data_IF_970317827279
#
_entry.id   IF_970317827279
#
_cell.length_a   1.000
_cell.length_b   1.000
_cell.length_c   1.000
_cell.angle_alpha   90.00
_cell.angle_beta   90.00
_cell.angle_gamma   90.00
#
_symmetry.space_group_name_H-M   'P 1'
#
loop_
_entity.id
_entity.type
_entity.pdbx_description
1 polymer ?
#
# COMPACT_ATOMS: atom_id res chain seq x y z
N UNK A 1 -15.94 13.45 -14.22
CA UNK A 1 -14.22 13.44 -12.80
C UNK A 1 -13.54 12.36 -13.08
N UNK A 2 -12.31 12.04 -13.05
CA UNK A 2 -12.08 10.73 -12.20
C UNK A 2 -12.37 9.85 -11.18
N UNK A 3 -12.72 9.04 -10.71
CA UNK A 3 -12.92 8.68 -9.46
C UNK A 3 -11.46 8.39 -8.86
N UNK A 4 -12.04 9.06 -7.58
CA UNK A 4 -10.58 9.23 -6.36
C UNK A 4 -10.64 8.71 -5.02
N UNK A 5 -10.22 7.44 -4.87
CA UNK A 5 -10.33 6.62 -4.15
C UNK A 5 -9.72 7.71 -2.73
N UNK A 6 -8.90 8.29 -2.60
CA UNK A 6 -8.61 9.02 -1.38
C UNK A 6 -9.94 9.96 -0.81
N UNK A 7 -10.89 10.40 -1.61
CA UNK A 7 -11.62 11.20 -1.72
C UNK A 7 -13.46 10.58 -1.71
N UNK A 8 -13.22 9.40 -2.17
CA UNK A 8 -14.81 8.63 -1.63
C UNK A 8 -14.12 7.87 -0.89
N UNK A 9 -13.44 7.24 -0.65
CA UNK A 9 -13.05 6.08 1.11
C UNK A 9 -12.17 7.56 2.21
N UNK A 10 -12.33 8.51 2.54
CA UNK A 10 -12.17 9.47 2.77
C UNK A 10 -11.79 8.85 4.40
N UNK A 11 -12.63 8.12 5.17
CA UNK A 11 -12.50 6.99 6.55
C UNK A 11 -11.10 6.32 6.46
N UNK A 12 -10.55 5.91 5.00
CA UNK A 12 -9.70 5.06 4.64
C UNK A 12 -8.22 5.76 5.06
N UNK A 13 -8.68 6.81 3.54
CA UNK A 13 -7.45 7.60 3.55
C UNK A 13 -6.78 8.61 4.01
N UNK A 14 -7.89 9.48 4.72
CA UNK A 14 -7.97 10.77 5.10
C UNK A 14 -8.18 10.46 6.91
N UNK A 15 -7.86 9.69 7.54
CA UNK A 15 -7.75 9.67 8.61
C UNK A 15 -7.60 11.32 9.66
N UNK A 16 -8.11 11.57 10.35
CA UNK A 16 -7.45 12.55 11.47
C UNK A 16 -6.01 12.28 12.23
N UNK A 17 -5.29 13.32 12.41
CA UNK A 17 -4.08 12.84 13.25
C UNK A 17 -3.88 12.14 14.60
N UNK A 18 -5.65 12.25 15.36
CA UNK A 18 -5.83 11.25 16.30
C UNK A 18 -6.03 10.41 16.04
N UNK A 19 -5.84 9.28 16.65
CA UNK A 19 -6.00 7.71 15.84
C UNK A 19 -7.37 7.54 16.46
N UNK A 20 -7.86 6.51 15.92
CA UNK A 20 -9.44 5.83 15.65
C UNK A 20 -9.15 4.38 15.46
N UNK A 21 -10.21 3.88 16.22
CA UNK A 21 -10.32 2.01 15.74
C UNK A 21 -11.28 1.99 14.45
N UNK A 22 -11.00 1.24 13.12
CA UNK A 22 -11.61 1.17 12.42
C UNK A 22 -12.00 -0.45 11.40
N UNK A 23 -12.73 -0.44 10.78
CA UNK A 23 -12.84 -1.85 10.20
C UNK A 23 -12.80 -1.44 9.08
N UNK A 24 -11.67 -2.64 8.00
CA UNK A 24 -10.96 -1.93 6.98
C UNK A 24 -11.42 -3.36 6.10
N UNK A 25 -12.40 -2.81 4.71
CA UNK A 25 -12.78 -3.95 4.14
C UNK A 25 -12.18 -4.79 3.40
N UNK A 26 -11.99 -6.31 2.81
CA UNK A 26 -11.28 -6.68 2.10
C UNK A 26 -11.48 -5.93 0.87
N UNK A 27 -9.90 -5.65 0.31
CA UNK A 27 -9.69 -4.89 -1.13
C UNK A 27 -8.91 -5.88 -2.03
N UNK A 28 -8.77 -5.60 -3.26
CA UNK A 28 -8.23 -5.95 -4.00
C UNK A 28 -6.45 -5.49 -4.59
N UNK A 29 -5.38 -5.71 -4.61
CA UNK A 29 -4.26 -4.93 -5.08
C UNK A 29 -3.27 -6.19 -6.04
N UNK A 30 -2.28 -5.34 -6.56
CA UNK A 30 -1.31 -5.45 -6.80
C UNK A 30 -0.25 -5.30 -6.06
N UNK A 31 0.78 -6.49 -6.28
CA UNK A 31 1.89 -6.35 -4.97
C UNK A 31 2.89 -6.54 -5.31
N UNK A 32 4.05 -6.38 -4.49
CA UNK A 32 5.61 -7.68 -5.15
C UNK A 32 6.09 -7.41 -3.47
N UNK A 33 6.37 -8.42 -2.86
CA UNK A 33 7.58 -8.67 -1.63
C UNK A 33 9.04 -8.51 -2.20
N UNK A 34 9.58 -7.93 -1.25
CA UNK A 34 10.62 -8.06 -1.03
C UNK A 34 11.93 -7.71 0.21
N UNK A 35 12.62 -7.63 0.05
CA UNK A 35 13.91 -7.12 1.44
C UNK A 35 14.72 -6.44 1.60
N UNK A 36 14.79 -5.39 2.24
CA UNK A 36 16.13 -4.47 2.45
C UNK A 36 15.68 -3.33 2.65
N UNK A 37 16.74 -2.11 2.57
CA UNK A 37 16.31 -0.60 2.59
C UNK A 37 15.74 -0.09 1.59
N UNK A 38 14.27 0.35 1.38
CA UNK A 38 13.28 1.35 0.53
C UNK A 38 14.22 2.59 0.01
N UNK A 39 15.42 2.95 0.97
CA UNK A 39 15.97 3.79 0.18
C UNK A 39 17.37 3.91 -1.05
N UNK A 40 17.46 2.48 -0.85
CA UNK A 40 18.62 2.16 -1.60
C UNK A 40 18.53 2.10 -2.78
N UNK A 41 19.50 3.15 -3.88
CA UNK A 41 19.33 3.29 -5.15
C UNK A 41 19.65 2.38 -6.06
N UNK A 42 18.57 2.42 -7.01
CA UNK A 42 18.15 1.02 -8.06
C UNK A 42 18.21 -0.58 -7.15
N UNK A 43 17.71 -0.31 -5.86
CA UNK A 43 17.79 -1.64 -4.87
C UNK A 43 16.25 -2.30 -5.54
N UNK A 44 16.33 -3.15 -4.53
CA UNK A 44 14.53 -3.89 -4.46
C UNK A 44 13.41 -3.49 -4.58
N UNK A 45 13.50 -2.54 -3.83
CA UNK A 45 12.34 -1.64 -4.07
C UNK A 45 12.06 -0.70 -4.62
N UNK A 46 13.12 -0.61 -5.47
CA UNK A 46 13.28 0.93 -6.73
C UNK A 46 12.12 -0.37 -7.82
N UNK A 47 13.05 -1.34 -8.00
CA UNK A 47 12.41 -2.55 -8.69
C UNK A 47 11.10 -2.91 -8.92
N UNK A 48 10.59 -3.05 -7.21
CA UNK A 48 9.43 -3.26 -7.22
C UNK A 48 8.29 -2.08 -7.58
N UNK A 49 8.97 -0.62 -7.35
CA UNK A 49 7.99 0.48 -7.30
C UNK A 49 7.82 0.43 -9.11
N UNK A 50 8.76 -0.07 -9.91
CA UNK A 50 8.60 0.32 -11.37
C UNK A 50 7.58 -0.64 -11.84
N UNK A 51 7.15 -2.08 -11.17
CA UNK A 51 6.50 -2.82 -11.54
C UNK A 51 4.89 -2.68 -11.13
N UNK A 52 4.68 -2.12 -9.87
CA UNK A 52 3.48 -1.79 -9.16
C UNK A 52 2.97 -0.85 -9.99
N UNK A 53 3.60 0.47 -10.61
CA UNK A 53 3.11 1.55 -11.32
C UNK A 53 2.99 1.35 -12.72
N UNK A 54 3.58 0.39 -13.63
CA UNK A 54 3.79 0.29 -14.56
C UNK A 54 2.52 -0.68 -15.28
N UNK A 55 2.34 -1.79 -13.93
CA UNK A 55 0.87 -2.68 -14.57
C UNK A 55 0.04 -1.21 -14.21
N UNK A 56 -0.20 -0.88 -12.87
CA UNK A 56 -1.45 -0.27 -12.39
C UNK A 56 -1.53 0.92 -13.71
N UNK A 57 -0.63 1.45 -14.22
CA UNK A 57 -0.92 2.78 -15.26
C UNK A 57 -1.16 1.76 -16.47
N UNK A 58 -0.55 0.69 -17.08
CA UNK A 58 -0.86 0.10 -17.89
C UNK A 58 -2.50 -0.38 -18.12
N UNK A 59 -3.55 -1.11 -16.77
CA UNK A 59 -4.51 -0.89 -16.54
C UNK A 59 -5.82 0.62 -16.87
N UNK A 60 -4.75 1.68 -15.95
CA UNK A 60 -5.50 2.55 -16.32
C UNK A 60 -5.68 3.37 -17.68
N UNK A 61 -4.67 3.32 -18.57
CA UNK A 61 -4.05 3.87 -20.11
C UNK A 61 -4.77 3.22 -20.68
N UNK A 62 -5.41 1.61 -20.60
CA UNK A 62 -6.35 0.57 -21.39
C UNK A 62 -7.23 1.37 -22.23
N UNK A 63 -7.70 2.12 -21.45
CA UNK A 63 -9.27 3.43 -22.36
C UNK A 63 -8.29 3.99 -23.79
N UNK A 64 -7.71 4.42 -23.19
CA UNK A 64 -6.61 4.81 -24.59
C UNK A 64 -6.18 4.01 -25.48
N UNK A 65 -6.16 3.10 -26.06
CA UNK A 65 -5.33 2.27 -26.92
C UNK A 65 -6.32 2.20 -28.03
N UNK A 66 -5.75 2.43 -28.79
CA UNK A 66 -6.54 2.17 -30.42
C UNK A 66 -7.24 0.79 -30.72
N UNK A 67 -6.55 -0.02 -29.99
CA UNK A 67 -6.91 -1.96 -29.89
C UNK A 67 -8.23 -1.77 -29.20
N UNK A 68 -9.74 -2.17 -29.76
CA UNK A 68 -10.62 -1.95 -28.91
C UNK A 68 -10.34 -3.58 -28.02
N UNK A 69 -9.82 -4.50 -28.55
CA UNK A 69 -9.45 -5.94 -27.69
C UNK A 69 -8.58 -5.53 -26.02
N UNK A 70 -8.15 -4.42 -26.03
CA UNK A 70 -7.47 -3.77 -24.62
C UNK A 70 -8.07 -2.64 -24.21
N UNK A 71 -9.90 -2.90 -24.54
CA UNK A 71 -10.40 -2.15 -23.67
C UNK A 71 -11.11 -3.28 -22.83
N UNK A 72 -11.33 -2.51 -20.83
CA UNK A 72 -12.06 -3.38 -19.90
C UNK A 72 -13.08 -3.24 -20.04
N UNK A 73 -13.89 -4.22 -19.89
CA UNK A 73 -15.56 -4.24 -19.63
C UNK A 73 -15.54 -3.89 -17.51
N UNK A 74 -16.46 -3.19 -17.93
CA UNK A 74 -16.77 -2.28 -16.65
C UNK A 74 -15.64 -1.10 -16.46
N UNK A 75 -14.62 -1.06 -17.02
CA UNK A 75 -13.71 0.30 -17.15
C UNK A 75 -14.61 1.78 -16.71
N UNK A 76 -14.25 1.94 -15.38
CA UNK A 76 -14.38 3.78 -15.04
C UNK A 76 -13.42 4.59 -14.23
N UNK A 77 -13.06 5.78 -15.22
CA UNK A 77 -11.88 6.73 -14.82
C UNK A 77 -11.72 6.77 -13.53
N UNK A 78 -10.37 6.72 -13.27
CA UNK A 78 -9.77 6.56 -11.91
C UNK A 78 -8.52 7.57 -11.60
N UNK A 79 -8.19 8.18 -10.68
CA UNK A 79 -7.12 8.17 -10.21
C UNK A 79 -6.32 6.97 -9.90
N UNK A 80 -5.44 6.62 -9.95
CA UNK A 80 -4.21 5.84 -9.35
C UNK A 80 -3.84 5.65 -7.48
N UNK A 81 -4.73 5.05 -6.93
CA UNK A 81 -4.43 4.60 -5.67
C UNK A 81 -3.07 5.07 -4.79
N UNK A 82 -2.84 5.41 -3.78
CA UNK A 82 -2.01 5.41 -3.26
C UNK A 82 -0.95 4.22 -2.83
N UNK A 83 0.05 4.40 -2.88
CA UNK A 83 1.31 3.34 -2.87
C UNK A 83 0.81 2.52 -1.55
N UNK A 84 0.82 1.83 -0.90
CA UNK A 84 0.55 1.20 0.61
C UNK A 84 1.99 0.05 0.62
N UNK A 85 2.64 0.08 2.04
CA UNK A 85 3.18 -0.99 2.46
C UNK A 85 3.31 -2.04 3.67
N UNK A 86 3.27 -2.97 3.59
CA UNK A 86 3.49 -3.77 4.69
C UNK A 86 4.49 -4.07 5.04
N UNK A 87 5.30 -3.85 6.25
CA UNK A 87 6.31 -4.27 6.93
C UNK A 87 6.53 -4.90 8.31
N UNK A 88 7.66 -5.54 8.29
CA UNK A 88 7.98 -6.32 9.08
C UNK A 88 9.68 -6.34 9.50
N UNK A 89 9.85 -6.92 10.27
CA UNK A 89 11.62 -7.57 10.80
C UNK A 89 12.02 -8.66 10.06
N UNK A 90 10.94 -9.34 9.51
CA UNK A 90 11.00 -10.69 8.98
C UNK A 90 10.04 -11.35 9.69
N UNK A 91 10.62 -12.82 9.22
CA UNK A 91 9.16 -13.99 9.81
C UNK A 91 9.22 -14.06 11.68
N UNK A 92 8.04 -14.25 12.43
CA UNK A 92 8.23 -14.13 14.30
C UNK A 92 8.50 -12.77 14.31
N UNK A 93 8.99 -11.61 13.68
CA UNK A 93 9.41 -10.21 14.12
C UNK A 93 8.42 -9.47 13.68
N UNK A 94 6.89 -9.32 14.55
CA UNK A 94 6.30 -8.26 13.86
C UNK A 94 6.71 -6.70 14.50
N UNK A 95 6.26 -5.99 13.42
CA UNK A 95 6.54 -4.31 13.77
C UNK A 95 7.67 -4.06 12.77
N UNK A 96 8.72 -2.78 13.03
CA UNK A 96 9.53 -2.24 12.17
C UNK A 96 10.46 -1.86 13.20
N UNK A 97 11.76 -1.86 12.71
CA UNK A 97 12.69 -1.11 13.55
C UNK A 97 13.53 -0.17 12.23
N UNK A 98 12.99 1.15 12.65
CA UNK A 98 13.93 2.08 11.54
C UNK A 98 15.22 2.48 11.86
N UNK A 99 15.82 1.97 12.76
CA UNK A 99 17.42 2.04 12.86
C UNK A 99 18.17 0.93 11.92
N UNK A 100 17.12 0.18 11.31
CA UNK A 100 17.70 -0.96 10.54
C UNK A 100 16.76 -1.44 9.58
N UNK A 101 16.83 -0.50 8.76
CA UNK A 101 16.07 -0.67 7.49
C UNK A 101 16.37 -1.88 6.33
N UNK A 102 18.03 -2.07 5.95
CA UNK A 102 18.46 -3.25 5.45
C UNK A 102 17.68 -4.76 5.64
N UNK A 103 16.92 -4.85 7.32
CA UNK A 103 16.60 -5.76 7.24
C UNK A 103 14.84 -5.94 7.46
N UNK A 104 14.56 -4.99 6.94
CA UNK A 104 12.95 -4.47 6.37
C UNK A 104 12.67 -6.20 5.43
N UNK A 105 11.15 -6.23 5.91
CA UNK A 105 11.02 -7.37 4.74
C UNK A 105 9.62 -6.45 4.57
N UNK A 106 9.48 -6.88 3.21
CA UNK A 106 7.71 -5.62 2.89
C UNK A 106 7.69 -6.22 1.42
N UNK A 107 5.93 -5.93 1.32
CA UNK A 107 5.01 -5.89 0.34
C UNK A 107 4.70 -4.80 -0.02
N UNK A 108 4.92 -4.48 -0.74
CA UNK A 108 4.31 -3.07 -1.50
C UNK A 108 3.51 -3.18 -2.29
N UNK A 109 2.16 -2.30 -2.01
CA UNK A 109 1.06 -2.77 -3.13
C UNK A 109 0.37 -1.23 -3.69
N UNK A 110 -0.28 -1.66 -4.37
CA UNK A 110 -1.48 -0.13 -4.77
C UNK A 110 -2.94 -0.84 -5.03
N UNK A 111 -3.82 -0.58 -4.49
CA UNK A 111 -4.85 -0.99 -4.79
C UNK A 111 -5.61 -0.88 -6.41
N UNK A 112 -6.17 -1.85 -6.84
CA UNK A 112 -6.71 -1.90 -8.19
C UNK A 112 -8.40 -2.12 -7.64
N UNK A 113 -8.60 -1.07 -8.87
CA UNK A 113 -10.14 -1.26 -9.34
C UNK A 113 -11.13 -2.18 -9.52
N UNK A 114 -11.86 -2.21 -8.75
CA UNK A 114 -12.93 -3.58 -8.70
C UNK A 114 -13.30 -4.29 -10.01
N UNK A 115 -13.07 -3.81 -11.71
CA UNK A 115 -13.26 -4.23 -12.74
C UNK A 115 -12.02 -5.12 -13.16
N UNK A 116 -11.00 -4.97 -12.04
CA UNK A 116 -9.28 -5.88 -12.51
C UNK A 116 -9.97 -7.52 -11.65
N UNK A 117 -9.92 -8.17 -12.94
CA UNK A 117 -10.13 -9.43 -12.88
C UNK A 117 -8.89 -10.18 -12.57
N UNK A 118 -8.83 -11.32 -12.71
CA UNK A 118 -7.34 -11.95 -13.04
C UNK A 118 -6.75 -12.11 -14.48
N UNK A 119 -7.76 -12.22 -15.44
CA UNK A 119 -7.74 -11.99 -16.57
C UNK A 119 -7.27 -10.34 -17.17
N UNK A 120 -7.95 -9.86 -16.33
CA UNK A 120 -7.10 -8.17 -16.63
C UNK A 120 -6.02 -8.27 -16.27
N UNK A 121 -5.92 -8.45 -15.20
CA UNK A 121 -4.49 -8.22 -14.84
C UNK A 121 -3.35 -9.02 -14.85
N UNK A 122 -3.60 -10.40 -15.91
CA UNK A 122 -2.61 -11.18 -16.52
C UNK A 122 -2.29 -10.56 -17.91
N UNK A 123 -3.52 -9.96 -18.15
CA UNK A 123 -3.26 -9.11 -19.78
C UNK A 123 -2.02 -7.76 -19.56
N UNK A 124 -2.38 -6.99 -18.25
CA UNK A 124 -1.80 -5.76 -18.21
C UNK A 124 -0.23 -6.15 -17.79
N UNK A 125 0.09 -7.26 -16.89
CA UNK A 125 1.30 -7.78 -16.93
C UNK A 125 2.20 -8.21 -18.21
N UNK A 126 1.43 -8.91 -19.26
CA UNK A 126 2.15 -9.39 -20.55
C UNK A 126 1.98 -8.09 -21.38
N UNK A 127 1.57 -6.69 -20.96
CA UNK A 127 1.40 -5.83 -22.11
C UNK A 127 2.39 -4.99 -21.15
N UNK A 128 2.86 -4.65 -19.93
CA UNK A 128 3.74 -4.23 -19.46
C UNK A 128 4.99 -4.56 -20.05
N UNK A 129 5.37 -6.34 -19.90
CA UNK A 129 6.55 -7.12 -20.23
C UNK A 129 6.87 -6.55 -21.51
N UNK A 130 5.83 -6.75 -23.09
CA UNK A 130 6.30 -6.24 -23.65
C UNK A 130 7.08 -5.19 -24.05
N UNK A 131 6.53 -4.00 -23.56
CA UNK A 131 7.57 -2.58 -23.12
C UNK A 131 8.51 -2.80 -21.96
N UNK A 132 8.90 -3.29 -21.17
CA UNK A 132 9.79 -3.47 -20.68
C UNK A 132 10.48 -5.16 -20.27
N UNK A 133 10.77 -5.40 -21.56
CA UNK A 133 11.29 -6.65 -21.11
C UNK A 133 12.60 -7.25 -20.26
N UNK A 134 13.28 -6.17 -19.83
CA UNK A 134 14.59 -6.03 -18.36
C UNK A 134 13.79 -6.45 -16.98
N UNK A 135 12.35 -5.74 -16.93
CA UNK A 135 11.66 -6.58 -15.67
C UNK A 135 11.15 -7.86 -15.58
N UNK A 136 11.39 -8.28 -14.23
CA UNK A 136 10.54 -9.63 -13.75
C UNK A 136 9.42 -9.33 -13.13
N UNK A 137 8.21 -9.24 -14.46
CA UNK A 137 6.90 -8.92 -13.56
C UNK A 137 6.16 -10.55 -13.12
N UNK A 138 7.36 -11.46 -12.82
CA UNK A 138 6.17 -12.55 -12.25
C UNK A 138 6.52 -12.23 -10.82
N UNK A 139 7.26 -11.02 -10.21
CA UNK A 139 7.10 -10.67 -9.39
C UNK A 139 6.05 -9.91 -8.52
N UNK A 140 4.80 -9.47 -9.49
CA UNK A 140 3.94 -9.40 -9.19
C UNK A 140 2.77 -10.05 -9.32
N UNK A 141 2.16 -10.10 -8.65
CA UNK A 141 0.91 -10.42 -8.46
C UNK A 141 -0.56 -10.21 -8.06
N UNK A 142 -1.62 -10.48 -7.94
CA UNK A 142 -2.83 -10.33 -7.37
C UNK A 142 -2.96 -10.43 -5.75
N UNK A 143 -3.03 -9.61 -4.81
CA UNK A 143 -3.07 -9.59 -3.36
C UNK A 143 -4.53 -9.46 -2.92
N UNK A 144 -5.93 -10.11 -2.72
CA UNK A 144 -6.94 -9.85 -1.76
C UNK A 144 -6.61 -9.90 -0.41
N UNK A 145 -6.38 -8.58 0.30
CA UNK A 145 -6.05 -8.10 1.47
C UNK A 145 -7.40 -7.75 2.41
N UNK A 146 -7.60 -8.87 3.37
CA UNK A 146 -8.47 -8.51 4.39
C UNK A 146 -7.87 -7.89 5.37
N UNK A 147 -7.85 -7.01 5.97
CA UNK A 147 -7.10 -5.77 6.85
C UNK A 147 -7.97 -6.21 8.08
N UNK A 148 -8.93 -5.99 7.91
CA UNK A 148 -10.33 -6.21 9.47
C UNK A 148 -10.24 -5.14 10.61
N UNK A 149 -10.07 -4.95 11.60
CA UNK A 149 -10.11 -4.37 12.70
C UNK A 149 -8.27 -3.76 12.76
N UNK A 150 -8.30 -2.26 12.69
CA UNK A 150 -7.01 -1.59 13.00
C UNK A 150 -7.56 -0.44 13.73
N UNK A 151 -6.22 -0.01 14.87
CA UNK A 151 -6.56 1.20 14.97
C UNK A 151 -5.74 2.11 13.40
N UNK A 152 -5.57 2.93 13.33
CA UNK A 152 -5.47 3.96 12.31
C UNK A 152 -4.63 5.30 12.93
N UNK A 153 -4.24 6.01 11.89
CA UNK A 153 -4.07 7.74 12.64
C UNK A 153 -3.22 8.22 11.06
N UNK A 154 -3.17 9.67 11.45
CA UNK A 154 -2.14 10.37 9.99
C UNK A 154 -0.99 10.59 10.73
N UNK A 155 -0.21 10.06 10.17
CA UNK A 155 1.42 10.30 10.98
C UNK A 155 1.56 11.84 9.94
N UNK A 156 2.24 13.33 10.36
CA UNK A 156 2.70 14.48 9.35
C UNK A 156 3.87 14.04 9.49
N UNK A 157 5.16 14.58 8.99
CA UNK A 157 6.17 14.50 8.55
C UNK A 157 7.31 13.23 8.36
N UNK A 158 8.61 13.65 8.45
CA UNK A 158 9.05 12.51 7.83
C UNK A 158 9.27 10.91 8.38
N UNK A 159 9.26 10.44 7.30
CA UNK A 159 9.30 8.42 7.62
C UNK A 159 9.93 8.24 9.02
N UNK A 160 11.26 8.87 9.61
CA UNK A 160 11.97 8.94 10.48
C UNK A 160 11.20 8.91 11.91
N UNK A 161 10.43 10.21 11.80
CA UNK A 161 9.54 11.04 13.00
C UNK A 161 8.34 9.78 13.12
N UNK A 162 8.17 8.58 12.99
CA UNK A 162 6.66 7.29 12.66
C UNK A 162 6.80 7.12 14.08
N UNK A 163 7.81 6.36 14.86
CA UNK A 163 8.23 6.14 16.10
C UNK A 163 7.06 6.71 16.94
N UNK A 164 7.21 8.13 17.33
CA UNK A 164 6.46 8.76 18.04
C UNK A 164 5.08 8.62 17.65
N UNK A 165 4.52 8.55 16.56
CA UNK A 165 3.30 8.51 16.25
C UNK A 165 2.56 7.14 16.72
N UNK A 166 3.73 6.09 16.05
CA UNK A 166 3.26 4.44 16.07
C UNK A 166 2.65 4.43 17.65
N UNK A 167 3.55 4.79 18.33
CA UNK A 167 3.77 4.92 20.31
C UNK A 167 2.47 5.22 20.53
N UNK A 168 1.77 6.45 19.96
CA UNK A 168 0.71 6.88 20.47
C UNK A 168 -0.35 6.01 19.57
N UNK A 169 -0.62 4.87 18.53
CA UNK A 169 -1.83 4.89 17.91
C UNK A 169 -1.72 3.53 18.91
N UNK A 170 -0.63 2.77 19.35
CA UNK A 170 -0.43 1.35 20.38
C UNK A 170 -1.36 1.76 21.82
N UNK A 171 -0.83 3.03 22.19
CA UNK A 171 -1.48 3.20 23.36
C UNK A 171 -2.80 3.32 23.50
N UNK A 172 -3.31 4.55 22.62
CA UNK A 172 -4.82 4.59 22.11
C UNK A 172 -5.70 2.92 21.95
N UNK A 173 -4.82 2.10 21.02
CA UNK A 173 -5.54 1.23 21.04
C UNK A 173 -5.85 0.29 22.43
N UNK A 174 -4.58 0.13 22.74
CA UNK A 174 -4.88 -0.22 24.29
C UNK A 174 -5.56 0.65 25.76
N UNK A 175 -6.06 2.08 25.49
CA UNK A 175 -6.70 2.52 26.09
C UNK A 175 -7.89 1.91 25.54
N UNK A 176 -8.44 2.38 24.60
CA UNK A 176 -10.12 1.54 23.87
C UNK A 176 -10.09 -0.12 24.25
N UNK A 177 -8.94 -0.62 24.92
CA UNK A 177 -9.56 -2.30 25.31
C UNK A 177 -9.06 -3.45 24.37
N UNK A 178 -8.33 -2.82 23.32
CA UNK A 178 -7.59 -3.48 22.02
C UNK A 178 -6.09 -3.51 22.66
N UNK A 179 -5.64 -5.15 22.08
CA UNK A 179 -4.44 -5.45 21.76
C UNK A 179 -3.60 -5.19 20.93
N UNK A 180 -2.70 -5.28 20.38
CA UNK A 180 -1.65 -5.05 18.83
C UNK A 180 -2.13 -6.88 18.60
N UNK A 181 -2.56 -6.87 16.99
CA UNK A 181 -2.62 -8.45 16.40
C UNK A 181 -1.66 -8.41 15.42
N UNK A 182 -0.25 -7.88 15.60
CA UNK A 182 0.63 -7.97 14.97
C UNK A 182 1.13 -9.60 14.17
N UNK A 183 1.54 -9.89 13.16
CA UNK A 183 1.44 -11.65 12.70
C UNK A 183 2.73 -11.24 11.79
N UNK A 184 2.98 -11.98 11.04
CA UNK A 184 3.30 -12.31 9.54
C UNK A 184 2.33 -11.66 8.64
N UNK A 185 1.50 -12.34 8.93
CA UNK A 185 -0.15 -12.05 7.88
C UNK A 185 -0.68 -10.61 8.51
N UNK A 186 -0.55 -10.01 9.53
CA UNK A 186 -1.19 -8.59 9.73
C UNK A 186 0.23 -7.63 10.26
N UNK A 187 0.55 -7.44 9.50
CA UNK A 187 1.55 -6.47 9.49
C UNK A 187 1.56 -4.64 9.72
N UNK A 188 2.37 -3.89 10.77
CA UNK A 188 2.25 -2.53 10.24
C UNK A 188 2.21 -2.45 8.94
N UNK A 189 1.03 -1.44 8.52
CA UNK A 189 1.05 -1.00 7.55
C UNK A 189 0.86 0.58 7.34
N UNK A 190 1.52 0.93 5.95
CA UNK A 190 1.81 2.46 5.91
C UNK A 190 1.01 2.80 4.02
N UNK A 191 0.53 3.99 4.18
CA UNK A 191 -0.29 4.30 2.79
C UNK A 191 0.28 5.79 2.82
N UNK A 192 0.88 5.90 1.86
CA UNK A 192 1.33 6.95 1.54
C UNK A 192 0.86 8.25 0.69
N UNK A 193 -0.38 9.08 1.40
CA UNK A 193 -0.55 10.08 0.71
C UNK A 193 -0.15 10.89 0.33
N UNK A 194 1.23 11.74 0.10
CA UNK A 194 1.92 12.97 -0.09
C UNK A 194 2.97 11.98 -1.41
N UNK A 195 3.35 12.59 -2.34
CA UNK A 195 4.40 12.21 -2.96
C UNK A 195 5.80 12.55 -2.28
N UNK A 196 6.56 12.12 -2.11
CA UNK A 196 7.97 12.54 -1.28
C UNK A 196 8.79 13.20 -2.69
N UNK A 197 8.60 13.20 -4.00
CA UNK A 197 9.18 13.49 -4.72
C UNK A 197 9.01 15.41 -4.92
N UNK A 198 7.19 15.52 -4.85
CA UNK A 198 7.05 16.49 -5.11
C UNK A 198 6.86 17.71 -3.37
N UNK A 199 6.41 16.81 -2.21
CA UNK A 199 6.20 17.97 -0.99
C UNK A 199 7.53 18.01 0.04
N UNK A 200 7.51 18.67 0.44
CA UNK A 200 8.63 19.04 1.59
C UNK A 200 8.38 17.89 2.85
N UNK A 201 9.64 17.25 3.17
CA UNK A 201 9.45 16.34 4.36
C UNK A 201 8.65 16.62 5.50
N UNK A 202 8.30 17.84 5.97
CA UNK A 202 7.66 18.21 6.98
C UNK A 202 5.86 17.97 6.40
N UNK A 203 5.74 18.22 5.51
CA UNK A 203 4.73 18.32 4.70
C UNK A 203 4.00 16.54 4.46
N UNK A 204 4.90 15.68 4.47
CA UNK A 204 4.24 13.83 4.31
C UNK A 204 3.53 14.20 5.09
N UNK A 205 2.34 12.84 4.42
CA UNK A 205 1.23 12.79 4.75
C UNK A 205 1.45 10.89 5.23
N UNK A 206 1.22 10.17 5.98
CA UNK A 206 1.07 8.31 5.61
C UNK A 206 0.43 8.06 6.91
N UNK A 207 -0.96 7.48 6.48
CA UNK A 207 -1.79 6.59 7.07
C UNK A 207 -1.24 5.33 7.84
N UNK A 208 -0.81 5.40 8.95
CA UNK A 208 -0.06 4.29 9.73
C UNK A 208 -1.69 3.22 10.36
N UNK A 209 -1.55 1.66 10.66
CA UNK A 209 -2.30 1.35 10.91
C UNK A 209 -1.43 -0.18 11.70
N UNK A 210 -2.14 -0.43 12.45
CA UNK A 210 -2.10 -1.78 13.36
C UNK A 210 -3.00 -2.29 13.57
N UNK A 211 -2.77 -3.82 13.20
CA UNK A 211 -4.36 -4.91 13.45
C UNK A 211 -4.02 -4.91 14.87
N UNK A 212 -5.70 -4.55 15.66
CA UNK A 212 -6.16 -4.89 16.50
C UNK A 212 -7.04 -5.89 16.63
N UNK A 213 -7.32 -6.61 18.20
CA UNK A 213 -8.00 -7.66 18.63
C UNK A 213 -8.45 -6.97 19.66
N UNK A 214 -10.21 -6.91 20.04
CA UNK A 214 -10.91 -6.81 21.31
C UNK A 214 -9.95 -7.47 21.87
N UNK A 215 -9.48 -7.17 23.31
CA UNK A 215 -9.81 -7.62 24.80
C UNK A 215 -11.21 -8.52 25.42
N UNK A 216 -11.35 -9.48 25.76
CA UNK A 216 -12.51 -9.81 25.99
C UNK A 216 -13.05 -9.85 27.70
#
# INVERSE_FOLDING_TARGET
MAFDYKKEYKDLYQPKTMPAIVMVPAMRFVAVDGVGDPNEEGGDYAKAMQLLYGISFTVKMSKKSKNPSEHIDGYFDYTVPPLEGLWSMGEGVPGVDYAHKADFHWTSMIRLPEFVTDKVFAWAKASFAAKHPESDVNRAYLFDFDEGVVAQVMHKGPYDDEPATVAILDDYARSQGYELDLSDARRHHEIYISDPRRAKPENLKTVIRHPVVKVG
#
